data_IF_679103658367
#
_entry.id   IF_679103658367
#
_cell.length_a   1.000
_cell.length_b   1.000
_cell.length_c   1.000
_cell.angle_alpha   90.00
_cell.angle_beta   90.00
_cell.angle_gamma   90.00
#
_symmetry.space_group_name_H-M   'P 1'
#
loop_
_entity.id
_entity.type
_entity.pdbx_description
1 polymer ?
#
# COMPACT_ATOMS: atom_id res chain seq x y z
N UNK A 1 -28.59 7.22 -24.98
CA UNK A 1 -29.24 6.03 -24.13
C UNK A 1 -30.26 6.67 -23.44
N UNK A 2 -31.17 6.01 -22.83
CA UNK A 2 -32.27 6.44 -22.00
C UNK A 2 -32.57 6.31 -21.12
N UNK A 3 -31.95 6.60 -19.26
CA UNK A 3 -31.50 6.42 -18.38
C UNK A 3 -33.09 6.75 -17.52
N UNK A 4 -33.99 5.34 -16.93
CA UNK A 4 -35.23 5.14 -16.10
C UNK A 4 -34.86 5.94 -14.82
N UNK A 5 -35.12 7.07 -14.12
CA UNK A 5 -35.12 7.37 -12.88
C UNK A 5 -36.05 6.48 -11.67
N UNK A 6 -35.44 5.90 -10.96
CA UNK A 6 -36.34 5.26 -10.03
C UNK A 6 -36.09 6.41 -8.67
N UNK A 7 -37.76 6.27 -8.06
CA UNK A 7 -38.47 7.18 -7.47
C UNK A 7 -37.94 6.13 -5.96
N UNK A 8 -37.31 7.97 -4.95
CA UNK A 8 -36.88 7.12 -3.28
C UNK A 8 -38.85 7.69 -2.86
N UNK A 9 -39.59 8.26 -3.13
CA UNK A 9 -40.31 8.95 -2.60
C UNK A 9 -42.09 8.87 -3.65
N UNK A 10 -43.05 8.62 -2.82
CA UNK A 10 -44.37 8.70 -3.08
C UNK A 10 -44.68 9.53 -3.74
N UNK A 11 -45.26 9.87 -5.09
CA UNK A 11 -45.96 11.13 -5.60
C UNK A 11 -45.22 11.63 -6.77
N UNK A 12 -44.11 11.01 -7.48
CA UNK A 12 -43.63 12.03 -8.73
C UNK A 12 -43.43 10.79 -9.90
N UNK A 13 -43.93 10.67 -10.98
CA UNK A 13 -43.74 9.85 -11.93
C UNK A 13 -42.56 9.55 -12.48
N UNK A 14 -42.36 8.02 -12.60
CA UNK A 14 -40.53 7.97 -13.17
C UNK A 14 -40.82 8.81 -14.72
N UNK A 15 -39.50 9.35 -14.54
CA UNK A 15 -39.05 10.46 -15.36
C UNK A 15 -37.78 9.48 -16.20
N UNK A 16 -37.87 9.65 -17.70
CA UNK A 16 -36.49 9.40 -18.55
C UNK A 16 -36.21 10.73 -18.82
N UNK A 17 -34.87 10.26 -18.62
CA UNK A 17 -33.56 11.48 -18.57
C UNK A 17 -32.54 10.68 -19.97
N UNK A 18 -32.31 11.43 -20.99
CA UNK A 18 -31.60 10.90 -22.14
C UNK A 18 -30.12 11.76 -21.82
N UNK A 19 -29.48 10.29 -21.24
CA UNK A 19 -27.94 10.66 -21.97
C UNK A 19 -27.01 10.33 -23.07
N UNK A 20 -25.89 10.95 -22.87
CA UNK A 20 -24.99 11.09 -23.99
C UNK A 20 -24.37 9.72 -24.16
N UNK A 21 -24.58 9.08 -25.28
CA UNK A 21 -23.73 7.22 -25.32
C UNK A 21 -22.86 7.92 -25.39
N UNK A 22 -21.91 8.58 -25.75
CA UNK A 22 -20.65 8.80 -25.95
C UNK A 22 -20.35 8.86 -24.41
N UNK A 23 -20.83 8.99 -23.59
CA UNK A 23 -20.30 9.10 -21.95
C UNK A 23 -20.87 7.93 -21.39
N UNK A 24 -22.15 7.37 -21.21
CA UNK A 24 -22.50 6.42 -20.65
C UNK A 24 -22.55 5.04 -21.48
N UNK A 25 -22.68 5.19 -22.48
CA UNK A 25 -22.69 3.70 -23.66
C UNK A 25 -20.84 3.38 -23.76
N UNK A 26 -20.21 3.49 -23.20
CA UNK A 26 -18.91 3.65 -23.20
C UNK A 26 -18.36 1.62 -22.95
N UNK A 27 -17.54 1.27 -23.71
CA UNK A 27 -17.38 0.06 -23.91
C UNK A 27 -16.60 -0.28 -22.33
N UNK A 28 -16.94 -1.49 -21.28
CA UNK A 28 -16.43 -1.70 -20.07
C UNK A 28 -14.83 -2.01 -20.28
N UNK A 29 -14.07 -1.64 -20.25
CA UNK A 29 -12.69 -1.74 -19.79
C UNK A 29 -12.10 -2.27 -18.53
N UNK A 30 -12.25 -3.45 -18.14
CA UNK A 30 -12.52 -4.04 -16.45
C UNK A 30 -10.64 -3.87 -16.19
N UNK A 31 -9.61 -4.00 -17.36
CA UNK A 31 -8.51 -3.96 -16.78
C UNK A 31 -7.69 -2.42 -16.84
N UNK A 32 -8.62 -1.56 -17.08
CA UNK A 32 -7.87 0.16 -16.81
C UNK A 32 -8.48 0.14 -15.37
N UNK A 33 -9.62 -0.40 -15.77
CA UNK A 33 -10.73 0.44 -13.93
C UNK A 33 -9.84 -0.88 -12.86
N UNK A 34 -9.46 -1.68 -13.36
CA UNK A 34 -8.59 -2.66 -12.31
C UNK A 34 -7.58 -1.69 -11.30
N UNK A 35 -6.78 -1.04 -12.82
CA UNK A 35 -5.30 -0.23 -13.06
C UNK A 35 -5.85 1.08 -11.33
N UNK A 36 -6.81 1.57 -12.34
CA UNK A 36 -7.01 2.41 -11.58
C UNK A 36 -7.41 2.42 -10.28
N UNK A 37 -8.25 1.76 -9.70
CA UNK A 37 -8.77 1.25 -8.62
C UNK A 37 -7.90 1.00 -7.57
N UNK A 38 -6.83 0.42 -7.85
CA UNK A 38 -5.75 -0.43 -7.84
C UNK A 38 -4.66 0.89 -6.88
N UNK A 39 -4.68 1.55 -7.50
CA UNK A 39 -3.70 2.70 -7.92
C UNK A 39 -4.27 3.74 -6.48
N UNK A 40 -5.98 3.76 -5.98
CA UNK A 40 -6.43 4.59 -5.63
C UNK A 40 -6.12 4.26 -4.36
N UNK A 41 -6.52 2.74 -4.13
CA UNK A 41 -6.09 2.02 -2.61
C UNK A 41 -4.96 1.90 -2.32
N UNK A 42 -4.08 1.98 -2.93
CA UNK A 42 -2.32 2.31 -2.90
C UNK A 42 -2.16 3.26 -2.49
N UNK A 43 -2.52 4.37 -2.65
CA UNK A 43 -2.53 5.68 -2.40
C UNK A 43 -3.09 6.18 -0.93
N UNK A 44 -4.35 5.44 -0.82
CA UNK A 44 -4.93 5.32 1.12
C UNK A 44 -3.75 4.79 1.57
N UNK A 45 -2.59 4.23 1.39
CA UNK A 45 -2.38 3.27 2.39
C UNK A 45 -1.14 4.57 2.90
N UNK A 46 -1.26 4.33 4.62
CA UNK A 46 -0.38 5.06 5.41
C UNK A 46 0.80 4.65 5.39
N UNK A 47 1.57 3.48 5.09
CA UNK A 47 2.62 3.06 4.79
C UNK A 47 3.40 3.67 6.75
N UNK A 48 2.95 3.57 7.43
CA UNK A 48 3.83 3.93 8.40
C UNK A 48 4.36 2.93 9.34
N UNK A 49 4.25 1.37 8.77
CA UNK A 49 5.20 0.38 9.34
C UNK A 49 6.40 0.53 9.34
N UNK A 50 6.90 0.31 10.42
CA UNK A 50 8.56 0.61 10.79
C UNK A 50 9.23 -0.97 11.75
N UNK A 51 10.41 -1.41 11.37
CA UNK A 51 11.19 -2.31 12.13
C UNK A 51 13.04 -1.78 12.06
N UNK A 52 13.31 -1.66 13.67
CA UNK A 52 14.53 -1.07 13.86
C UNK A 52 15.49 -1.94 13.18
N UNK A 53 16.75 -1.90 12.41
CA UNK A 53 17.90 -2.32 11.80
C UNK A 53 18.35 -2.64 12.89
N UNK A 54 19.82 -3.10 13.14
CA UNK A 54 20.78 -3.15 13.89
C UNK A 54 21.59 -2.37 14.35
N UNK A 55 21.44 -1.13 13.82
CA UNK A 55 21.80 0.72 13.90
C UNK A 55 20.82 1.26 14.69
N UNK A 56 20.04 0.67 14.72
CA UNK A 56 18.91 1.76 15.49
C UNK A 56 18.38 1.10 16.42
N UNK A 57 18.73 -0.27 16.94
CA UNK A 57 18.23 -0.63 17.69
C UNK A 57 19.52 0.14 19.38
N UNK A 58 18.96 -0.10 20.63
CA UNK A 58 19.86 0.59 21.46
C UNK A 58 20.61 -0.35 22.59
N UNK A 59 21.77 -0.05 22.41
CA UNK A 59 23.18 -0.85 23.32
C UNK A 59 24.06 -1.66 22.35
N UNK A 60 24.82 -2.42 22.92
CA UNK A 60 25.47 -3.21 21.70
C UNK A 60 26.93 -2.41 21.45
N UNK A 61 27.38 -1.33 21.91
CA UNK A 61 28.69 -0.80 21.98
C UNK A 61 30.02 -1.79 22.37
N UNK A 62 29.63 -2.57 23.27
CA UNK A 62 31.02 -3.33 23.44
C UNK A 62 30.48 -4.95 23.26
N UNK A 63 31.41 -5.79 22.78
CA UNK A 63 31.85 -6.97 22.64
C UNK A 63 31.23 -7.55 23.59
N UNK A 64 30.32 -8.52 23.37
CA UNK A 64 29.55 -9.66 24.12
C UNK A 64 31.13 -10.21 25.28
N UNK A 65 32.02 -10.97 24.89
CA UNK A 65 33.16 -11.62 25.47
C UNK A 65 34.02 -11.32 24.16
N UNK A 66 35.27 -12.08 24.47
CA UNK A 66 36.46 -12.32 23.89
C UNK A 66 36.82 -13.31 22.68
N UNK A 67 37.23 -12.72 21.49
CA UNK A 67 37.27 -13.02 20.28
C UNK A 67 37.27 -15.19 20.15
N UNK A 68 38.35 -15.60 21.30
CA UNK A 68 38.93 -16.77 21.47
C UNK A 68 38.24 -17.12 23.10
N UNK A 69 38.72 -18.62 23.01
CA UNK A 69 39.04 -19.44 24.42
C UNK A 69 37.60 -19.24 25.21
N UNK A 70 36.88 -19.42 24.75
CA UNK A 70 35.50 -18.70 25.83
C UNK A 70 34.40 -19.76 25.52
N UNK A 71 34.62 -21.57 24.18
CA UNK A 71 33.99 -22.30 23.92
C UNK A 71 32.74 -21.79 23.46
N UNK A 72 32.74 -20.54 23.21
CA UNK A 72 31.80 -20.13 22.51
C UNK A 72 31.56 -19.80 20.80
N UNK A 73 30.27 -19.76 20.21
CA UNK A 73 30.10 -18.99 18.62
C UNK A 73 30.70 -17.57 18.63
N UNK A 74 31.57 -17.12 17.92
CA UNK A 74 31.98 -15.78 17.87
C UNK A 74 30.98 -14.53 17.71
N UNK A 75 31.05 -13.84 18.87
CA UNK A 75 29.80 -12.59 18.69
C UNK A 75 30.51 -10.98 19.03
N UNK A 76 30.09 -10.79 17.84
CA UNK A 76 30.39 -9.07 17.91
C UNK A 76 29.85 -7.79 18.26
N UNK A 77 28.12 -8.35 18.59
CA UNK A 77 27.51 -7.52 19.37
C UNK A 77 26.19 -8.31 19.64
N UNK A 78 25.48 -7.81 20.87
CA UNK A 78 24.38 -8.39 21.17
C UNK A 78 23.29 -7.99 20.67
N UNK A 79 23.08 -7.05 19.59
CA UNK A 79 22.52 -6.40 18.43
C UNK A 79 22.02 -6.81 17.21
N UNK A 80 22.92 -8.30 17.31
CA UNK A 80 22.92 -9.37 15.69
C UNK A 80 21.30 -9.44 15.50
N UNK A 81 20.60 -9.95 14.40
CA UNK A 81 19.71 -10.66 14.33
C UNK A 81 19.34 -11.92 14.72
N UNK A 82 20.43 -12.61 14.97
CA UNK A 82 20.25 -13.39 15.52
C UNK A 82 19.92 -13.70 17.35
N UNK A 83 20.49 -12.82 17.53
CA UNK A 83 19.88 -12.42 19.10
C UNK A 83 18.57 -11.76 19.75
N UNK A 84 17.72 -12.54 20.86
CA UNK A 84 17.03 -11.77 21.21
C UNK A 84 16.94 -10.27 21.25
N UNK A 85 15.93 -9.61 21.04
CA UNK A 85 15.73 -8.08 20.87
C UNK A 85 16.53 -7.47 19.87
N UNK A 86 18.05 -8.05 18.82
CA UNK A 86 18.41 -7.73 17.66
C UNK A 86 17.51 -7.03 16.81
N UNK A 87 18.82 -6.69 16.13
CA UNK A 87 17.54 -5.71 15.05
C UNK A 87 17.11 -6.76 13.83
N UNK A 88 16.11 -5.85 12.80
CA UNK A 88 15.72 -7.14 11.69
C UNK A 88 16.16 -7.05 10.79
N UNK A 89 16.95 -7.54 9.57
CA UNK A 89 17.60 -7.74 8.62
C UNK A 89 15.85 -6.78 7.55
N UNK A 90 15.84 -6.30 6.62
CA UNK A 90 15.19 -6.21 5.41
C UNK A 90 13.86 -5.92 6.03
N UNK A 91 13.55 -5.37 7.49
CA UNK A 91 12.57 -4.86 8.08
C UNK A 91 11.46 -4.18 7.24
N UNK A 92 10.49 -3.98 7.42
CA UNK A 92 9.61 -2.88 6.75
C UNK A 92 9.95 -1.34 6.84
N UNK A 93 10.36 -0.54 5.90
CA UNK A 93 10.37 0.80 6.47
C UNK A 93 9.12 1.64 6.03
N UNK A 94 8.81 2.87 6.81
CA UNK A 94 8.01 4.04 6.38
C UNK A 94 8.11 4.47 4.63
N UNK A 95 6.76 3.86 3.96
CA UNK A 95 6.87 4.64 2.38
C UNK A 95 6.03 5.16 2.23
N UNK A 96 6.14 5.94 1.15
CA UNK A 96 4.32 6.11 0.53
C UNK A 96 4.45 4.97 -0.74
N UNK A 97 3.14 4.87 -0.70
CA UNK A 97 2.48 3.59 -2.04
C UNK A 97 1.88 4.45 -3.21
N UNK A 98 1.78 5.39 -3.28
CA UNK A 98 0.84 6.31 -4.24
C UNK A 98 1.88 6.28 -5.44
N UNK A 99 1.59 5.95 -6.26
CA UNK A 99 2.39 6.09 -7.93
C UNK A 99 1.26 6.64 -8.55
N UNK A 100 1.56 7.16 -9.81
CA UNK A 100 1.20 7.87 -10.90
C UNK A 100 0.95 7.17 -11.94
N UNK A 101 -0.80 7.19 -11.96
CA UNK A 101 -0.84 6.66 -13.49
C UNK A 101 -0.90 8.00 -14.85
N UNK A 102 -0.74 7.21 -16.04
CA UNK A 102 -0.69 8.21 -16.91
C UNK A 102 -1.97 8.85 -17.37
N UNK A 103 -2.45 10.24 -17.34
CA UNK A 103 -3.59 11.08 -17.59
C UNK A 103 -4.62 10.32 -18.13
N UNK A 104 -4.01 9.40 -19.82
CA UNK A 104 -5.30 9.19 -20.26
C UNK A 104 -5.45 7.79 -19.79
N UNK A 105 -4.98 6.63 -18.88
CA UNK A 105 -4.97 6.04 -18.08
C UNK A 105 -6.52 5.82 -17.45
N UNK A 106 -6.15 6.75 -16.50
CA UNK A 106 -6.77 7.28 -15.52
C UNK A 106 -8.39 7.72 -15.86
N UNK A 107 -8.63 8.64 -17.36
CA UNK A 107 -9.19 9.54 -17.79
C UNK A 107 -10.37 8.03 -18.47
N UNK A 108 -9.78 7.21 -18.55
CA UNK A 108 -10.68 6.16 -19.67
C UNK A 108 -11.11 4.98 -19.01
N UNK A 109 -10.30 4.89 -17.44
CA UNK A 109 -10.90 4.10 -16.00
C UNK A 109 -11.71 4.45 -15.05
N UNK A 110 -12.16 6.15 -15.53
CA UNK A 110 -13.17 6.38 -15.02
C UNK A 110 -14.54 6.98 -15.67
#
# INVERSE_FOLDING_TARGET
MEISLQQIAEGNQPGVIEAADKIFGADFKPALIHQVVTAHLSAGRAGTKAQKTRAQVRGGGAKPFRQKGTGRARQGTNRSPLMRGGGVIFGPKPRDYSYKLPKKVRRLGV
#
